data_IF_723699532552
#
_entry.id   IF_723699532552
#
_cell.length_a   1.000
_cell.length_b   1.000
_cell.length_c   1.000
_cell.angle_alpha   90.00
_cell.angle_beta   90.00
_cell.angle_gamma   90.00
#
_symmetry.space_group_name_H-M   'P 1'
#
loop_
_entity.id
_entity.type
_entity.pdbx_description
1 polymer ?
#
# COMPACT_ATOMS: atom_id res chain seq x y z
N UNK A 1 21.88 -25.21 5.04
CA UNK A 1 22.20 -23.84 4.87
C UNK A 1 20.85 -23.56 5.16
N UNK A 2 20.62 -22.89 6.62
CA UNK A 2 19.19 -22.24 6.97
C UNK A 2 18.77 -21.32 6.21
N UNK A 3 17.40 -20.69 5.29
CA UNK A 3 17.07 -19.71 4.21
C UNK A 3 17.21 -18.73 5.19
N UNK A 4 17.77 -17.52 5.35
CA UNK A 4 17.89 -16.16 5.76
C UNK A 4 16.41 -16.09 6.41
N UNK A 5 15.40 -15.66 6.79
CA UNK A 5 14.63 -15.26 6.96
C UNK A 5 14.73 -14.56 7.32
N UNK A 6 13.19 -13.38 6.23
CA UNK A 6 13.44 -12.28 5.85
C UNK A 6 13.03 -11.51 7.21
N UNK A 7 13.10 -10.51 7.63
CA UNK A 7 12.44 -9.56 8.97
C UNK A 7 11.89 -8.42 8.66
N UNK A 8 10.28 -8.55 8.48
CA UNK A 8 9.47 -7.71 8.12
C UNK A 8 8.91 -6.77 8.92
N UNK A 9 8.98 -5.37 8.79
CA UNK A 9 7.82 -4.58 9.96
C UNK A 9 7.41 -3.32 9.04
N UNK A 10 5.90 -3.67 9.90
CA UNK A 10 5.19 -2.29 9.42
C UNK A 10 5.89 -0.87 10.53
N UNK A 11 6.48 -0.41 10.05
CA UNK A 11 6.73 0.82 10.84
C UNK A 11 6.17 2.51 10.75
N UNK A 12 4.97 2.78 10.18
CA UNK A 12 3.79 3.43 9.46
C UNK A 12 2.60 3.02 9.05
N UNK A 13 1.63 3.30 9.86
CA UNK A 13 -0.08 3.01 9.18
C UNK A 13 -0.50 4.03 9.18
N UNK A 14 -1.07 4.19 8.26
CA UNK A 14 -2.81 5.26 8.29
C UNK A 14 -2.53 6.60 6.85
N UNK A 15 -2.32 7.89 7.33
CA UNK A 15 -2.68 8.87 6.11
C UNK A 15 -1.30 9.20 5.84
N UNK A 16 -1.16 9.46 4.52
CA UNK A 16 0.27 9.86 3.89
C UNK A 16 -0.21 11.21 3.14
N UNK A 17 1.23 12.00 3.03
CA UNK A 17 1.35 12.95 1.92
C UNK A 17 1.13 12.30 0.21
N UNK A 18 0.37 12.78 -0.68
CA UNK A 18 0.34 12.38 -2.28
C UNK A 18 1.62 11.78 -2.56
N UNK A 19 1.50 10.60 -3.13
CA UNK A 19 2.48 9.89 -4.00
C UNK A 19 3.43 10.82 -5.44
N UNK A 20 4.76 11.16 -5.39
CA UNK A 20 4.90 11.59 -5.94
C UNK A 20 5.73 11.14 -7.19
N UNK A 21 5.27 10.53 -8.36
CA UNK A 21 5.87 9.49 -9.41
C UNK A 21 7.36 10.05 -9.70
N UNK A 22 7.63 11.47 -9.62
CA UNK A 22 8.85 12.08 -10.18
C UNK A 22 9.91 12.32 -8.75
N UNK A 23 9.83 11.05 -7.76
CA UNK A 23 11.04 11.18 -6.77
C UNK A 23 10.81 9.69 -6.21
N UNK A 24 12.22 9.37 -5.95
CA UNK A 24 12.57 8.36 -5.23
C UNK A 24 12.34 8.18 -3.46
N UNK A 25 11.69 9.51 -3.21
CA UNK A 25 11.39 9.65 -1.36
C UNK A 25 10.27 8.70 -1.30
N UNK A 26 9.90 8.50 -0.23
CA UNK A 26 8.64 7.58 0.08
C UNK A 26 7.74 8.63 1.21
N UNK A 27 6.51 8.80 0.95
CA UNK A 27 5.55 9.57 1.17
C UNK A 27 5.53 9.81 2.61
N UNK A 28 5.75 11.18 3.17
CA UNK A 28 5.80 11.86 4.44
C UNK A 28 4.13 11.18 5.11
N UNK A 29 4.71 10.36 6.12
CA UNK A 29 3.63 10.09 7.47
C UNK A 29 2.95 10.90 7.62
N UNK A 30 1.56 11.28 7.50
CA UNK A 30 0.62 12.29 8.35
C UNK A 30 -0.03 12.22 9.48
N UNK A 31 -0.91 10.72 9.91
CA UNK A 31 -1.47 10.77 11.06
C UNK A 31 -1.66 8.73 10.78
N UNK A 32 -1.33 8.66 12.25
CA UNK A 32 -1.87 7.08 12.70
C UNK A 32 -3.31 6.88 12.71
N UNK A 33 -4.23 6.14 11.47
CA UNK A 33 -5.51 6.37 11.57
C UNK A 33 -6.02 5.19 10.89
N UNK A 34 -6.82 4.26 11.30
CA UNK A 34 -7.54 3.22 10.58
C UNK A 34 -8.83 4.05 9.58
N UNK A 35 -9.44 4.89 10.18
CA UNK A 35 -10.14 6.14 9.34
C UNK A 35 -9.62 6.56 8.77
N UNK A 36 -9.87 6.47 7.26
CA UNK A 36 -9.35 7.38 6.08
C UNK A 36 -10.89 8.33 5.55
N UNK A 37 -10.63 9.93 5.67
CA UNK A 37 -11.56 10.50 5.12
C UNK A 37 -11.84 10.30 3.34
N UNK A 38 -13.43 10.68 3.07
CA UNK A 38 -13.67 10.35 1.76
C UNK A 38 -13.31 11.83 1.08
N UNK A 39 -12.30 11.75 1.17
CA UNK A 39 -11.83 13.16 -0.41
C UNK A 39 -10.60 12.35 -1.00
N UNK A 40 -11.42 12.74 -2.14
CA UNK A 40 -10.42 12.56 -3.29
C UNK A 40 -8.85 12.94 -3.29
N UNK A 41 -7.73 11.98 -3.62
CA UNK A 41 -6.35 12.02 -3.32
C UNK A 41 -6.16 12.04 -2.15
N UNK A 42 -6.90 11.41 -1.11
CA UNK A 42 -6.40 11.21 0.30
C UNK A 42 -5.33 10.06 -0.31
N UNK A 43 -4.20 9.59 0.18
CA UNK A 43 -2.95 8.56 0.31
C UNK A 43 -3.36 7.78 1.73
N UNK A 44 -3.46 6.63 1.90
CA UNK A 44 -3.10 5.67 2.84
C UNK A 44 -2.64 4.38 2.70
N UNK A 45 -2.53 3.91 3.51
CA UNK A 45 -1.33 2.78 3.66
C UNK A 45 -0.27 2.48 4.73
N UNK A 46 0.66 2.07 3.92
CA UNK A 46 1.50 1.86 5.18
C UNK A 46 3.12 1.34 4.48
N UNK A 47 4.16 2.03 5.40
CA UNK A 47 5.12 1.76 5.05
C UNK A 47 5.75 0.33 5.87
N UNK A 48 6.61 -0.41 4.93
CA UNK A 48 7.03 -1.41 5.80
C UNK A 48 8.69 -1.10 6.03
N UNK A 49 9.32 -1.98 6.80
CA UNK A 49 10.79 -2.05 6.90
C UNK A 49 11.19 -3.23 6.54
N UNK A 50 12.12 -3.52 5.65
CA UNK A 50 11.94 -4.87 5.14
C UNK A 50 13.83 -5.06 5.25
N UNK A 51 14.05 -6.26 6.59
CA UNK A 51 15.80 -6.59 6.35
C UNK A 51 15.89 -8.09 5.95
N UNK A 52 17.25 -8.56 5.92
CA UNK A 52 18.19 -9.23 5.61
C UNK A 52 16.98 -10.35 4.33
N UNK A 53 16.69 -9.40 3.42
CA UNK A 53 16.18 -9.81 1.94
C UNK A 53 16.62 -9.46 0.75
N UNK A 54 18.09 -8.55 0.80
CA UNK A 54 17.98 -7.92 -0.06
C UNK A 54 18.84 -9.36 -1.32
N UNK A 55 18.62 -8.94 -2.43
CA UNK A 55 18.78 -9.80 -4.03
C UNK A 55 17.52 -10.71 -3.99
N UNK A 56 16.21 -11.00 -2.67
CA UNK A 56 15.18 -11.40 -2.81
C UNK A 56 13.68 -10.56 -3.83
N UNK A 57 12.41 -11.20 -4.28
CA UNK A 57 11.54 -10.76 -4.98
C UNK A 57 10.46 -10.46 -3.84
N UNK A 58 10.05 -9.58 -3.37
CA UNK A 58 8.89 -8.85 -3.02
C UNK A 58 7.74 -9.29 -3.73
N UNK A 59 6.69 -9.91 -3.19
CA UNK A 59 5.68 -10.08 -3.46
C UNK A 59 4.41 -9.02 -2.68
N UNK A 60 3.99 -8.18 -3.34
CA UNK A 60 2.60 -7.60 -2.56
C UNK A 60 1.34 -7.69 -2.87
N UNK A 61 0.29 -7.69 -2.70
CA UNK A 61 -1.30 -7.51 -2.38
C UNK A 61 -2.04 -6.79 -1.98
N UNK A 62 -2.63 -6.03 -2.34
CA UNK A 62 -3.61 -5.03 -1.53
C UNK A 62 -5.29 -5.69 -2.11
N UNK A 63 -5.87 -6.73 -1.17
CA UNK A 63 -6.72 -6.89 -1.42
C UNK A 63 -7.98 -6.16 -0.93
N UNK A 64 -8.85 -6.07 -1.93
CA UNK A 64 -9.93 -5.20 -1.47
C UNK A 64 -11.08 -5.94 -1.86
N UNK A 65 -12.31 -6.41 -0.55
CA UNK A 65 -12.68 -7.16 -0.79
C UNK A 65 -14.56 -6.87 -1.54
N UNK A 66 -15.08 -7.26 -2.56
CA UNK A 66 -16.62 -7.01 -2.66
C UNK A 66 -16.41 -5.34 -3.43
N UNK A 67 -15.39 -5.14 -4.16
CA UNK A 67 -15.37 -4.10 -5.33
C UNK A 67 -15.53 -4.84 -6.60
N UNK A 68 -16.70 -4.12 -7.34
CA UNK A 68 -17.28 -4.45 -8.40
C UNK A 68 -16.60 -3.67 -9.70
N UNK A 69 -16.59 -3.76 -10.53
CA UNK A 69 -16.46 -2.32 -11.64
C UNK A 69 -17.54 -2.35 -12.28
N UNK A 70 -18.04 -1.61 -13.42
CA UNK A 70 -18.97 -1.19 -13.93
C UNK A 70 -20.14 -2.07 -14.68
N UNK A 71 -19.38 -3.45 -14.68
CA UNK A 71 -20.35 -4.22 -15.79
C UNK A 71 -20.89 -5.68 -14.31
N UNK A 72 -20.24 -5.18 -13.18
CA UNK A 72 -20.53 -5.60 -11.68
C UNK A 72 -19.35 -7.21 -11.47
N UNK A 73 -18.31 -7.08 -12.01
CA UNK A 73 -17.39 -8.24 -12.05
C UNK A 73 -16.70 -7.75 -10.60
N UNK A 74 -15.77 -8.84 -10.02
CA UNK A 74 -15.39 -8.05 -8.72
C UNK A 74 -13.59 -8.08 -9.06
N UNK A 75 -13.53 -6.95 -8.97
CA UNK A 75 -12.28 -6.11 -9.26
C UNK A 75 -11.17 -7.03 -8.98
N UNK A 76 -9.81 -7.35 -9.55
CA UNK A 76 -8.97 -8.33 -8.52
C UNK A 76 -8.23 -7.35 -7.87
N UNK A 77 -7.19 -8.05 -7.00
CA UNK A 77 -6.33 -7.19 -6.23
C UNK A 77 -5.49 -6.87 -6.91
N UNK A 78 -5.11 -5.72 -6.22
CA UNK A 78 -3.56 -5.00 -6.63
C UNK A 78 -2.32 -5.17 -5.95
N UNK A 79 -1.79 -6.04 -6.74
CA UNK A 79 -0.47 -7.16 -6.57
C UNK A 79 0.62 -6.91 -7.83
N UNK A 80 1.51 -7.11 -6.95
CA UNK A 80 3.05 -6.96 -7.79
C UNK A 80 4.44 -7.44 -7.17
N UNK A 81 5.32 -7.63 -8.09
CA UNK A 81 6.42 -8.10 -7.46
C UNK A 81 7.57 -6.59 -7.92
N UNK A 82 8.53 -6.97 -6.46
CA UNK A 82 9.52 -5.89 -6.87
C UNK A 82 10.77 -6.28 -6.66
N UNK A 83 11.97 -6.32 -7.02
CA UNK A 83 13.43 -6.45 -6.56
C UNK A 83 13.90 -5.68 -5.26
N UNK A 84 13.95 -6.57 -3.91
CA UNK A 84 14.82 -5.40 -3.06
C UNK A 84 16.69 -5.23 -3.19
N UNK A 85 16.45 -4.42 -3.15
CA UNK A 85 17.85 -3.55 -4.00
C UNK A 85 18.87 -3.90 -2.34
N UNK A 86 18.49 -3.39 -1.56
CA UNK A 86 19.14 -2.97 -0.46
C UNK A 86 18.86 -4.38 1.31
N UNK A 87 19.42 -4.07 1.96
CA UNK A 87 19.76 -5.15 3.32
C UNK A 87 18.30 -4.64 4.24
N UNK A 88 18.37 -3.11 4.03
CA UNK A 88 17.44 -2.62 5.18
C UNK A 88 16.62 -1.48 4.41
N UNK A 89 15.42 -2.18 3.73
CA UNK A 89 14.80 -1.15 2.52
C UNK A 89 13.72 -1.30 3.51
N UNK A 90 13.27 0.40 2.75
CA UNK A 90 11.56 0.66 3.32
C UNK A 90 11.04 0.37 1.79
N UNK A 91 9.35 0.42 1.89
CA UNK A 91 9.02 -0.12 0.88
C UNK A 91 7.27 0.61 1.41
N UNK A 92 6.64 1.24 0.56
CA UNK A 92 5.24 1.92 0.70
C UNK A 92 4.59 0.99 -0.07
N UNK A 93 3.14 0.84 0.81
CA UNK A 93 2.06 -0.47 0.26
C UNK A 93 0.67 0.61 0.70
N UNK A 94 0.65 0.87 -0.41
CA UNK A 94 -1.22 1.73 -0.22
C UNK A 94 -1.62 2.40 -1.65
N UNK A 95 -2.74 3.24 -1.14
CA UNK A 95 -3.94 3.77 -2.13
C UNK A 95 -4.26 4.73 -2.04
N UNK A 96 -4.74 5.23 -2.48
CA UNK A 96 -5.71 6.76 -2.83
C UNK A 96 -7.33 6.83 -3.00
N UNK A 97 -7.89 7.74 -2.24
CA UNK A 97 -9.32 7.91 -2.63
C UNK A 97 -9.53 8.25 -4.20
N UNK A 98 -10.27 7.52 -4.90
CA UNK A 98 -10.41 7.64 -6.26
C UNK A 98 -11.57 8.67 -6.48
N UNK A 99 -12.27 9.13 -7.84
CA UNK A 99 -13.38 9.31 -7.77
C UNK A 99 -13.65 8.16 -8.66
N UNK A 100 -15.46 8.10 -8.41
CA UNK A 100 -16.42 8.87 -8.00
C UNK A 100 -16.28 8.43 -6.62
N UNK A 101 -16.18 9.03 -5.39
CA UNK A 101 -15.97 8.69 -3.91
C UNK A 101 -16.68 8.05 -3.26
N UNK A 102 -18.35 7.15 -4.16
CA UNK A 102 -18.61 6.37 -3.34
C UNK A 102 -18.65 5.11 -3.90
N UNK A 103 -18.33 4.68 -4.73
CA UNK A 103 -16.97 4.02 -5.43
C UNK A 103 -16.22 3.41 -4.25
N UNK A 104 -15.00 4.22 -4.27
CA UNK A 104 -13.86 4.53 -3.29
C UNK A 104 -14.46 4.02 -1.70
N UNK A 105 -15.51 4.80 -1.33
CA UNK A 105 -16.03 4.22 0.22
C UNK A 105 -16.37 2.67 0.31
N UNK A 106 -17.33 2.45 -1.10
CA UNK A 106 -17.76 0.61 -1.01
C UNK A 106 -16.20 0.12 -1.46
N UNK A 107 -15.08 0.44 -1.56
CA UNK A 107 -13.97 -0.22 -2.28
C UNK A 107 -13.22 -0.88 -0.99
N UNK A 108 -13.11 0.70 -0.15
CA UNK A 108 -12.05 0.09 1.37
C UNK A 108 -13.14 -0.11 2.15
N UNK A 109 -14.19 -0.61 2.41
CA UNK A 109 -14.76 -0.26 3.98
C UNK A 109 -15.10 0.46 4.76
N UNK A 110 -14.99 1.74 4.07
CA UNK A 110 -15.04 3.49 4.83
C UNK A 110 -16.52 4.00 5.12
N UNK A 111 -16.63 3.24 6.22
CA UNK A 111 -18.26 4.01 6.69
C UNK A 111 -17.82 5.00 7.81
#
# INVERSE_FOLDING_TARGET
>A
MSKLKADVSVIYSGLFSQWNSDSDELPRFLAATVHVPAIIDTEFGFITRIKKAKNQVLTYCIYHPNITDDDGNVSPPFDGEIFIKENDWRFYLGDCIWAPIYQSLLKYGLF
#
